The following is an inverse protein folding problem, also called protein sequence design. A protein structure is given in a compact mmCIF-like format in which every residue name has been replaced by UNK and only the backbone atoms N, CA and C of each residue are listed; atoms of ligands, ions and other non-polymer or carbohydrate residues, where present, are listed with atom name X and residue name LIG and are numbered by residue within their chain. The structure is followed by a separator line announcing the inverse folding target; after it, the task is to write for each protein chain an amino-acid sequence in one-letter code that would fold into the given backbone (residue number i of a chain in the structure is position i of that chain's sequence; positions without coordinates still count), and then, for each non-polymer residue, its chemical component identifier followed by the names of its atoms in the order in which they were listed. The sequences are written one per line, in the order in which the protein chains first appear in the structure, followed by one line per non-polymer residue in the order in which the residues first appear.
data_IF_811943426376
#
_entry.id   IF_811943426376
#
_cell.length_a   1.000
_cell.length_b   1.000
_cell.length_c   1.000
_cell.angle_alpha   90.00
_cell.angle_beta   90.00
_cell.angle_gamma   90.00
#
_symmetry.space_group_name_H-M   'P 1'
#
loop_
_entity.id
_entity.type
_entity.pdbx_description
1 polymer ?
#
# COMPACT_ATOMS: atom_id res chain seq x y z
N UNK A 1 1.38 -9.51 24.72
CA UNK A 1 -0.18 -8.51 24.87
C UNK A 1 -0.94 -9.51 23.39
N UNK A 2 -2.06 -9.84 23.82
CA UNK A 2 -2.93 -10.16 22.96
C UNK A 2 -3.79 -9.07 22.12
N UNK A 3 -4.07 -9.52 20.86
CA UNK A 3 -4.25 -8.24 20.18
C UNK A 3 -5.71 -8.91 19.31
N UNK A 4 -6.89 -7.87 19.68
CA UNK A 4 -8.25 -8.96 19.71
C UNK A 4 -8.24 -8.33 18.12
N UNK A 5 -8.82 -9.18 17.07
CA UNK A 5 -8.92 -8.38 15.75
C UNK A 5 -10.57 -9.06 15.44
N UNK A 6 -11.15 -7.95 15.22
CA UNK A 6 -12.37 -8.24 14.20
C UNK A 6 -12.73 -8.45 12.80
N UNK A 7 -13.73 -8.66 12.46
CA UNK A 7 -13.64 -9.05 11.14
C UNK A 7 -12.30 -9.81 10.24
N UNK A 8 -11.99 -10.64 10.67
CA UNK A 8 -10.57 -11.06 10.13
C UNK A 8 -10.36 -11.74 8.39
N UNK A 9 -12.10 -11.71 7.90
CA UNK A 9 -12.18 -11.93 6.76
C UNK A 9 -12.49 -10.80 5.81
N UNK A 10 -12.47 -9.66 5.86
CA UNK A 10 -12.62 -8.32 5.65
C UNK A 10 -11.53 -8.21 4.98
N UNK A 11 -11.84 -8.10 3.06
CA UNK A 11 -10.61 -7.66 2.88
C UNK A 11 -10.40 -6.12 2.41
N UNK A 12 -9.50 -5.16 1.93
CA UNK A 12 -8.61 -4.35 1.81
C UNK A 12 -7.60 -4.15 0.47
N UNK A 13 -7.94 -2.49 0.12
CA UNK A 13 -6.90 -2.53 -1.09
C UNK A 13 -5.36 -2.24 0.07
N UNK A 14 -4.56 -3.32 0.53
CA UNK A 14 -3.99 -3.17 1.08
C UNK A 14 -2.09 -1.88 0.00
N UNK A 15 -2.17 -1.35 0.34
CA UNK A 15 -0.84 -1.05 -0.28
C UNK A 15 0.16 0.35 0.71
N UNK A 16 0.88 0.33 0.37
CA UNK A 16 2.40 0.85 0.78
C UNK A 16 2.12 2.89 0.61
N UNK A 17 2.13 3.54 1.56
CA UNK A 17 1.92 4.75 1.89
C UNK A 17 3.25 5.60 0.30
N UNK A 18 3.80 4.51 0.34
CA UNK A 18 4.96 5.86 -1.02
C UNK A 18 3.86 4.95 -2.67
N UNK A 19 3.01 4.22 -2.62
CA UNK A 19 2.32 4.39 -3.95
C UNK A 19 1.12 5.02 -3.88
N UNK A 20 0.46 5.65 -2.95
CA UNK A 20 0.23 6.87 -3.02
C UNK A 20 0.62 8.38 -3.16
N UNK A 21 1.81 8.60 -2.51
CA UNK A 21 2.60 9.78 -2.60
C UNK A 21 3.26 9.56 -4.04
N UNK A 22 3.60 8.32 -4.55
CA UNK A 22 3.96 8.73 -6.13
C UNK A 22 2.97 8.97 -7.13
N UNK A 23 1.88 8.38 -6.62
CA UNK A 23 0.84 8.87 -7.62
C UNK A 23 0.15 10.56 -7.07
N UNK A 24 0.59 11.13 -6.37
CA UNK A 24 0.02 12.32 -6.07
C UNK A 24 1.30 13.07 -7.13
N UNK A 25 2.56 12.83 -6.81
CA UNK A 25 3.58 13.89 -7.77
C UNK A 25 3.23 13.34 -8.92
N UNK A 26 2.95 12.21 -9.10
CA UNK A 26 2.87 12.22 -11.08
C UNK A 26 1.62 13.21 -11.03
N UNK A 27 0.41 13.40 -10.77
CA UNK A 27 -1.15 13.84 -10.62
C UNK A 27 -0.13 15.53 -10.89
N UNK A 28 0.61 15.85 -9.71
CA UNK A 28 0.79 17.30 -9.76
C UNK A 28 2.04 17.61 -11.12
N UNK A 29 2.68 16.92 -11.33
CA UNK A 29 3.36 17.18 -12.52
C UNK A 29 2.60 16.88 -13.75
N UNK A 30 1.38 16.54 -13.73
CA UNK A 30 0.35 16.25 -14.83
C UNK A 30 -0.27 17.70 -14.99
N UNK A 31 -0.76 17.61 -13.85
CA UNK A 31 -1.53 19.08 -13.75
C UNK A 31 -0.84 20.43 -14.56
N UNK A 32 0.64 20.68 -13.92
CA UNK A 32 0.82 21.85 -14.46
C UNK A 32 1.41 21.70 -16.09
N UNK A 33 0.62 20.35 -16.62
CA UNK A 33 1.41 20.69 -18.34
C UNK A 33 0.04 20.33 -19.19
N UNK A 34 -1.56 19.57 -18.20
CA UNK A 34 -2.39 19.92 -18.87
C UNK A 34 -3.88 20.03 -18.36
N UNK A 35 -4.03 21.24 -18.60
CA UNK A 35 -5.48 21.76 -18.01
C UNK A 35 -6.63 20.93 -17.75
N UNK A 36 -7.06 19.68 -18.80
CA UNK A 36 -8.22 19.21 -19.34
C UNK A 36 -8.04 18.26 -17.85
N UNK A 37 -7.27 18.44 -16.89
CA UNK A 37 -7.18 17.30 -15.58
C UNK A 37 -7.56 18.00 -14.24
N UNK A 38 -7.49 19.12 -14.58
CA UNK A 38 -7.89 19.91 -13.39
C UNK A 38 -9.36 19.78 -12.84
N UNK A 39 -10.08 19.30 -11.62
CA UNK A 39 -11.35 19.50 -10.92
C UNK A 39 -11.45 18.11 -10.94
N UNK A 40 -10.65 17.17 -12.22
CA UNK A 40 -10.66 15.85 -12.18
C UNK A 40 -10.44 14.78 -10.73
N UNK A 41 -11.02 13.96 -10.29
CA UNK A 41 -10.66 12.94 -9.08
C UNK A 41 -10.24 11.58 -10.09
N UNK A 42 -9.19 10.82 -8.95
CA UNK A 42 -7.75 10.28 -9.30
C UNK A 42 -8.14 9.07 -8.38
N UNK A 43 -7.84 7.77 -8.24
CA UNK A 43 -7.64 6.64 -7.46
C UNK A 43 -6.17 5.86 -7.71
N UNK A 44 -5.58 5.88 -6.27
CA UNK A 44 -4.26 5.60 -6.88
C UNK A 44 -4.58 3.98 -5.29
N UNK A 45 -4.51 2.67 -6.18
CA UNK A 45 -4.74 1.52 -5.49
C UNK A 45 -3.58 0.50 -6.45
N UNK A 46 -3.75 -0.81 -5.45
CA UNK A 46 -2.50 -1.16 -5.52
C UNK A 46 -2.65 -2.06 -6.73
N UNK A 47 -1.25 -2.81 -7.41
CA UNK A 47 -1.57 -3.63 -8.77
C UNK A 47 -2.33 -5.01 -9.36
N UNK A 48 -2.27 -5.26 -7.47
CA UNK A 48 -3.75 -6.52 -7.68
C UNK A 48 -5.06 -5.90 -7.58
N UNK A 49 -6.24 -6.66 -8.49
CA UNK A 49 -7.43 -6.31 -8.33
C UNK A 49 -7.95 -7.51 -6.85
N UNK A 50 -7.15 -8.39 -6.82
CA UNK A 50 -7.39 -9.06 -6.22
C UNK A 50 -6.96 -8.66 -4.17
N UNK A 51 -8.19 -8.67 -3.47
CA UNK A 51 -7.84 -7.84 -2.05
C UNK A 51 -7.46 -9.35 -1.09
N UNK A 52 -6.51 -8.59 -0.34
CA UNK A 52 -6.54 -9.63 0.53
C UNK A 52 -6.97 -9.26 2.47
N UNK A 53 -7.19 -10.23 2.83
CA UNK A 53 -8.01 -10.35 4.33
C UNK A 53 -7.03 -10.03 5.51
N UNK A 54 -7.89 -8.86 6.26
CA UNK A 54 -6.99 -8.74 7.51
C UNK A 54 -6.40 -9.57 8.15
N UNK A 55 -6.63 -10.95 8.24
CA UNK A 55 -6.01 -12.52 8.38
C UNK A 55 -4.90 -12.30 8.02
N UNK A 56 -4.76 -12.25 6.51
CA UNK A 56 -4.02 -12.43 5.41
C UNK A 56 -2.41 -11.85 5.98
N UNK A 57 -3.13 -10.53 6.11
CA UNK A 57 -1.89 -9.05 6.55
C UNK A 57 -1.40 -9.92 8.45
N UNK A 58 -1.76 -10.04 8.73
CA UNK A 58 -1.40 -9.98 10.06
C UNK A 58 -0.70 -11.34 10.37
N UNK A 59 -0.86 -12.34 9.19
CA UNK A 59 -0.10 -13.77 9.03
C UNK A 59 1.15 -13.36 8.32
N UNK A 60 1.19 -12.81 7.56
CA UNK A 60 2.36 -12.25 6.85
C UNK A 60 3.36 -11.39 8.42
N UNK A 61 2.76 -10.64 8.68
CA UNK A 61 3.47 -9.80 9.75
C UNK A 61 4.26 -10.71 10.86
N UNK A 62 3.56 -11.65 11.60
CA UNK A 62 4.36 -12.69 12.23
C UNK A 62 5.88 -13.11 11.70
N UNK A 63 6.02 -13.01 10.90
CA UNK A 63 7.83 -12.61 10.27
C UNK A 63 8.69 -11.86 10.46
N UNK A 64 8.08 -10.95 11.03
CA UNK A 64 8.67 -9.33 11.70
C UNK A 64 8.16 -9.64 12.88
N UNK A 65 7.22 -9.57 13.87
CA UNK A 65 6.36 -9.66 15.15
C UNK A 65 6.47 -10.71 15.46
N UNK A 66 7.00 -11.85 16.08
CA UNK A 66 7.01 -12.98 16.60
C UNK A 66 6.71 -13.26 17.84
N UNK A 67 6.41 -12.36 18.82
CA UNK A 67 5.30 -12.39 19.88
C UNK A 67 4.14 -11.81 19.86
N UNK A 68 3.78 -11.30 18.68
CA UNK A 68 2.59 -11.38 18.63
C UNK A 68 1.27 -11.97 18.43
N UNK A 69 0.63 -12.75 19.20
CA UNK A 69 -0.60 -13.18 18.93
C UNK A 69 -1.81 -12.03 18.94
N UNK A 70 -2.64 -12.94 18.12
CA UNK A 70 -3.64 -12.20 17.30
C UNK A 70 -4.79 -13.17 18.03
N UNK A 71 -6.28 -12.55 18.49
CA UNK A 71 -7.41 -13.39 18.77
C UNK A 71 -8.32 -12.74 17.56
N UNK A 72 -8.68 -13.35 16.74
CA UNK A 72 -9.95 -13.53 16.07
C UNK A 72 -11.23 -13.55 16.67
N UNK A 73 -12.35 -12.42 16.30
CA UNK A 73 -13.82 -12.85 16.97
C UNK A 73 -14.69 -12.14 15.40
N UNK A 74 -15.18 -12.37 14.76
CA UNK A 74 -16.04 -12.55 14.07
C UNK A 74 -16.92 -11.22 15.03
N UNK A 75 -17.37 -10.59 14.20
CA UNK A 75 -18.28 -9.27 15.08
C UNK A 75 -19.87 -8.49 14.48
N UNK A 76 -20.61 -9.98 14.39
CA UNK A 76 -22.02 -9.46 13.77
C UNK A 76 -22.57 -8.05 14.11
N UNK A 77 -21.97 -7.37 15.01
CA UNK A 77 -22.77 -5.95 15.51
C UNK A 77 -22.51 -4.80 14.34
N UNK A 78 -21.50 -4.80 13.90
CA UNK A 78 -20.93 -3.74 12.95
C UNK A 78 -20.86 -4.62 11.33
N UNK A 79 -21.52 -3.80 10.86
CA UNK A 79 -21.67 -4.59 8.93
C UNK A 79 -20.74 -3.68 8.26
N UNK A 80 -19.92 -4.00 8.32
CA UNK A 80 -18.53 -3.55 7.42
C UNK A 80 -18.47 -3.90 6.41
N UNK A 81 -18.06 -3.19 5.31
CA UNK A 81 -17.99 -4.03 3.58
C UNK A 81 -17.04 -4.81 3.91
N UNK A 82 -17.68 -5.92 3.90
CA UNK A 82 -16.55 -6.96 3.30
C UNK A 82 -15.66 -6.88 2.25
N UNK A 83 -16.34 -6.32 1.23
CA UNK A 83 -14.90 -5.69 0.14
C UNK A 83 -14.86 -4.38 0.31
N UNK A 84 -13.34 -4.27 -0.27
CA UNK A 84 -13.56 -2.94 -0.34
C UNK A 84 -12.41 -3.10 -1.64
N UNK A 85 -13.01 -2.11 -2.71
CA UNK A 85 -11.81 -2.28 -3.84
C UNK A 85 -11.57 -1.26 -4.65
N UNK A 86 -10.39 -0.54 -4.72
CA UNK A 86 -9.88 0.65 -5.71
C UNK A 86 -9.91 0.22 -7.26
N UNK A 87 -10.50 1.25 -8.14
CA UNK A 87 -10.34 1.30 -9.70
C UNK A 87 -9.24 2.26 -10.14
N UNK A 88 -8.28 2.04 -10.08
CA UNK A 88 -7.12 2.51 -10.32
C UNK A 88 -6.96 3.19 -12.05
N UNK A 89 -7.80 2.38 -12.73
CA UNK A 89 -8.07 2.13 -14.36
C UNK A 89 -7.67 3.75 -14.87
N UNK A 90 -8.04 4.86 -14.30
CA UNK A 90 -8.28 6.53 -14.95
C UNK A 90 -6.92 6.94 -14.64
N UNK A 91 -6.21 6.44 -13.66
CA UNK A 91 -4.80 6.84 -13.36
C UNK A 91 -4.02 6.38 -14.26
N UNK A 92 -4.00 4.87 -14.66
CA UNK A 92 -3.43 4.30 -15.24
C UNK A 92 -3.79 4.55 -16.83
N UNK A 93 -4.57 5.21 -17.18
CA UNK A 93 -4.92 5.81 -18.23
C UNK A 93 -4.32 7.08 -18.98
N UNK A 94 -4.82 7.91 -18.09
CA UNK A 94 -4.43 9.41 -18.15
C UNK A 94 -3.73 9.93 -17.47
N UNK A 95 -2.71 9.28 -16.67
CA UNK A 95 -1.53 9.74 -15.76
C UNK A 95 -0.74 8.96 -15.95
N UNK A 96 -0.89 7.18 -16.99
CA UNK A 96 0.36 6.51 -16.92
C UNK A 96 0.98 6.45 -15.78
N UNK A 97 0.06 5.87 -15.08
CA UNK A 97 0.87 5.80 -13.56
C UNK A 97 0.15 4.15 -12.91
N UNK A 98 1.16 3.58 -12.22
CA UNK A 98 1.32 2.09 -11.90
C UNK A 98 1.62 2.35 -10.74
N UNK A 99 1.26 1.65 -9.88
CA UNK A 99 1.48 0.89 -8.57
C UNK A 99 2.69 0.32 -8.66
N UNK A 100 4.03 0.29 -7.62
CA UNK A 100 5.37 -0.73 -7.84
C UNK A 100 5.34 -1.65 -7.05
N UNK A 101 4.72 -1.47 -5.72
CA UNK A 101 4.98 -2.71 -5.06
C UNK A 101 3.77 -3.61 -4.67
N UNK A 102 3.96 -5.24 -5.13
CA UNK A 102 3.04 -6.08 -5.06
C UNK A 102 2.25 -5.98 -3.46
N UNK A 103 1.70 -6.76 -3.32
CA UNK A 103 1.44 -7.12 -1.69
C UNK A 103 2.42 -7.62 -0.68
N UNK A 104 2.71 -8.70 -1.16
CA UNK A 104 4.36 -9.07 -0.11
C UNK A 104 5.27 -8.13 -0.63
N UNK A 105 5.31 -7.15 -1.15
CA UNK A 105 6.55 -6.35 -1.10
C UNK A 105 5.97 -5.55 0.02
N UNK A 106 4.92 -4.70 -0.07
CA UNK A 106 4.28 -4.11 0.49
C UNK A 106 4.17 -4.59 2.23
N UNK A 107 4.19 -5.69 2.71
CA UNK A 107 4.33 -6.23 4.42
C UNK A 107 5.63 -5.76 4.98
N UNK A 108 6.55 -6.77 3.32
CA UNK A 108 7.77 -6.76 3.79
C UNK A 108 8.00 -4.90 3.73
N UNK A 109 7.78 -3.69 3.45
CA UNK A 109 8.60 -2.37 3.99
C UNK A 109 7.96 -2.38 4.97
N UNK A 110 7.07 -2.49 5.13
CA UNK A 110 5.88 -1.98 6.19
C UNK A 110 6.75 -3.00 8.01
N UNK A 111 6.34 -4.08 7.33
CA UNK A 111 7.23 -4.89 8.41
C UNK A 111 9.21 -4.68 8.97
N UNK A 112 9.39 -4.42 7.85
CA UNK A 112 10.87 -4.34 8.30
C UNK A 112 11.32 -2.99 8.61
N UNK A 113 10.35 -1.92 8.44
CA UNK A 113 10.52 -0.62 8.95
C UNK A 113 10.10 -0.57 10.70
N UNK A 114 8.89 -1.27 10.91
CA UNK A 114 8.14 -1.16 12.06
C UNK A 114 8.86 -2.30 13.08
N UNK A 115 10.03 -3.47 12.53
CA UNK A 115 10.62 -4.25 13.17
C UNK A 115 12.17 -3.38 13.68
N UNK A 116 12.83 -2.41 12.67
CA UNK A 116 14.33 -1.91 13.30
C UNK A 116 13.84 -0.74 13.78
N UNK A 117 12.57 0.17 13.91
CA UNK A 117 11.85 0.72 14.70
C UNK A 117 11.85 0.04 16.65
N UNK A 118 10.97 -0.47 16.41
CA UNK A 118 11.13 -1.50 17.61
C UNK A 118 12.33 -1.81 18.52
N UNK A 119 12.74 -2.65 17.84
CA UNK A 119 14.42 -3.45 18.14
C UNK A 119 15.47 -2.57 18.22
N UNK A 120 15.59 -1.15 17.73
CA UNK A 120 16.59 -0.40 18.12
C UNK A 120 16.61 0.86 17.30
N UNK A 121 15.31 1.55 17.37
CA UNK A 121 14.84 2.89 16.82
C UNK A 121 15.54 3.47 15.87
N UNK A 122 15.68 2.66 15.31
CA UNK A 122 16.24 2.85 13.83
C UNK A 122 15.20 3.31 12.66
N UNK A 123 15.15 4.57 11.80
CA UNK A 123 14.30 5.01 11.43
C UNK A 123 14.78 4.22 9.30
N UNK A 124 13.90 3.27 9.10
CA UNK A 124 14.42 2.94 7.36
C UNK A 124 14.08 4.26 6.45
N UNK A 125 13.07 4.84 6.57
CA UNK A 125 12.17 5.82 6.00
C UNK A 125 13.10 6.42 4.48
N UNK A 126 14.23 6.75 5.07
CA UNK A 126 15.10 7.08 3.71
C UNK A 126 15.60 6.20 2.91
N UNK A 127 15.90 5.46 3.43
CA UNK A 127 16.21 3.78 2.78
C UNK A 127 15.45 3.26 1.91
N UNK A 128 13.89 3.17 2.52
CA UNK A 128 12.66 2.77 1.88
C UNK A 128 12.50 3.44 0.81
N UNK A 129 12.52 5.24 0.54
CA UNK A 129 12.53 5.64 -0.60
C UNK A 129 13.45 5.57 -1.69
N UNK A 130 14.43 5.34 -1.39
CA UNK A 130 15.84 4.86 -1.98
C UNK A 130 15.29 3.92 -2.51
N UNK A 131 15.26 2.66 -1.91
CA UNK A 131 15.16 1.11 -2.63
C UNK A 131 13.95 1.37 -3.09
N UNK A 132 12.65 1.99 -2.96
CA UNK A 132 11.51 2.45 -3.70
C UNK A 132 11.64 2.67 -5.06
N UNK A 133 12.24 3.68 -5.00
CA UNK A 133 13.07 4.41 -6.86
C UNK A 133 13.60 3.46 -7.78
N UNK A 134 14.48 3.20 -6.46
CA UNK A 134 15.42 2.12 -7.33
C UNK A 134 14.15 0.87 -8.08
N UNK A 135 13.44 0.37 -7.41
CA UNK A 135 12.96 -0.41 -8.04
C UNK A 135 12.17 -0.05 -8.91
N UNK A 136 11.62 1.22 -8.87
CA UNK A 136 10.60 1.51 -9.93
C UNK A 136 11.11 1.50 -10.96
N UNK A 137 12.52 2.06 -11.28
CA UNK A 137 13.61 2.61 -12.36
C UNK A 137 13.65 0.93 -12.93
N UNK A 138 14.45 -0.08 -12.51
CA UNK A 138 14.12 -1.49 -12.85
C UNK A 138 12.57 -2.02 -13.08
N UNK A 139 11.43 -1.58 -12.79
CA UNK A 139 10.98 -2.18 -13.62
C UNK A 139 10.26 -1.17 -14.73
N UNK A 140 11.00 -0.21 -14.72
CA UNK A 140 10.80 0.63 -16.37
C UNK A 140 9.36 1.55 -15.80
N UNK A 141 8.82 2.17 -14.64
CA UNK A 141 7.58 2.36 -14.51
C UNK A 141 8.10 4.33 -15.11
N UNK A 142 7.00 4.51 -15.90
CA UNK A 142 6.61 5.73 -16.33
C UNK A 142 7.12 7.41 -15.79
N UNK A 143 6.87 7.44 -14.52
CA UNK A 143 6.99 8.45 -13.61
C UNK A 143 8.91 8.07 -13.40
N UNK A 144 9.54 7.02 -13.62
CA UNK A 144 11.03 7.52 -13.53
C UNK A 144 11.69 7.95 -14.74
N UNK A 145 10.90 7.86 -15.92
CA UNK A 145 11.72 8.16 -16.79
C UNK A 145 12.06 9.91 -16.69
N UNK A 146 13.43 10.14 -17.09
CA UNK A 146 13.51 11.80 -17.15
C UNK A 146 12.95 11.83 -18.48
#
# INVERSE_FOLDING_TARGET
EITKVRNPNSTRPWQHVLEAISGYLVLASKLSKNHTLHGQSFNFGPISKKSNSVKRVLELFRNYFVYSEFRFKDNKRFKEAQLLSLNSSKARKLLNWKANLTFTETISYVGNWYKNYYNGNKILTKEQILSYQTLAKRRKLSWTKN
#
